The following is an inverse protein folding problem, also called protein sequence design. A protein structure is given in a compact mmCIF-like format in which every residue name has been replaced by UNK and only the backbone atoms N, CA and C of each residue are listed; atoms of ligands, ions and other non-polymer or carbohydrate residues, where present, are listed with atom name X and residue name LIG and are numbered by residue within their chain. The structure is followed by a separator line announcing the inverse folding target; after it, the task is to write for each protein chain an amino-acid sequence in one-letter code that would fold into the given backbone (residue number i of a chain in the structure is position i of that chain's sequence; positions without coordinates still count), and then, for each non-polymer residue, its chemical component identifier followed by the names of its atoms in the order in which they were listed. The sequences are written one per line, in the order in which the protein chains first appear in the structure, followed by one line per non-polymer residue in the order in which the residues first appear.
data_IF_424865785216
#
_entry.id   IF_424865785216
#
_cell.length_a   1.000
_cell.length_b   1.000
_cell.length_c   1.000
_cell.angle_alpha   90.00
_cell.angle_beta   90.00
_cell.angle_gamma   90.00
#
_symmetry.space_group_name_H-M   'P 1'
#
loop_
_entity.id
_entity.type
_entity.pdbx_description
1 polymer ?
#
# COMPACT_ATOMS: atom_id res chain seq x y z
N UNK A 1 7.47 -12.34 16.99
CA UNK A 1 7.11 -10.71 17.29
C UNK A 1 7.86 -9.67 16.86
N UNK A 2 8.50 -9.28 15.68
CA UNK A 2 9.94 -9.00 15.40
C UNK A 2 9.31 -7.77 14.44
N UNK A 3 8.18 -6.82 14.39
CA UNK A 3 8.50 -5.44 13.86
C UNK A 3 9.57 -4.45 14.55
N UNK A 4 9.99 -4.02 14.45
CA UNK A 4 10.87 -2.77 15.56
C UNK A 4 9.85 -2.53 16.40
N UNK A 5 9.73 -2.17 17.63
CA UNK A 5 9.23 -0.98 18.69
C UNK A 5 9.12 0.26 17.86
N UNK A 6 8.00 1.06 17.54
CA UNK A 6 8.08 2.31 17.97
C UNK A 6 8.08 3.11 19.12
N UNK A 7 9.39 4.12 19.02
CA UNK A 7 9.31 4.51 20.13
C UNK A 7 9.41 6.12 20.04
N UNK A 8 8.86 6.53 19.15
CA UNK A 8 8.56 7.70 19.01
C UNK A 8 7.33 8.32 17.66
N UNK A 9 7.12 9.54 17.81
CA UNK A 9 5.73 10.03 16.88
C UNK A 9 6.78 10.07 15.35
N UNK A 10 5.71 9.97 14.42
CA UNK A 10 6.38 9.76 12.98
C UNK A 10 5.80 11.13 12.62
N UNK A 11 6.87 12.09 11.79
CA UNK A 11 6.72 13.35 10.79
C UNK A 11 5.66 13.09 9.56
N UNK A 12 5.05 13.90 9.11
CA UNK A 12 5.11 13.69 7.55
C UNK A 12 6.46 14.30 6.78
N UNK A 13 7.67 13.49 6.73
CA UNK A 13 8.81 13.70 5.93
C UNK A 13 9.10 12.84 5.86
N UNK A 14 10.20 13.01 4.86
CA UNK A 14 10.82 11.73 3.76
C UNK A 14 9.46 10.99 2.91
N UNK A 15 9.87 9.59 3.14
CA UNK A 15 8.84 8.79 2.42
C UNK A 15 7.68 8.89 2.88
N UNK A 16 7.18 9.58 4.31
CA UNK A 16 6.14 9.66 4.58
C UNK A 16 5.17 10.55 3.65
N UNK A 17 5.92 11.76 3.44
CA UNK A 17 5.77 13.19 2.78
C UNK A 17 5.38 12.56 1.17
N UNK A 18 6.27 11.79 0.85
CA UNK A 18 6.66 11.33 -0.83
C UNK A 18 5.33 10.53 -0.70
N UNK A 19 4.88 9.92 0.27
CA UNK A 19 3.75 8.96 -0.27
C UNK A 19 2.68 9.86 -0.16
N UNK A 20 2.48 10.65 0.70
CA UNK A 20 1.32 11.46 0.79
C UNK A 20 0.86 12.77 -0.39
N UNK A 21 1.97 12.90 -1.17
CA UNK A 21 2.08 13.85 -2.26
C UNK A 21 1.59 13.05 -3.52
N UNK A 22 1.33 11.60 -3.60
CA UNK A 22 0.37 11.20 -4.02
C UNK A 22 -1.23 11.39 -4.54
N UNK A 23 -1.35 11.90 -2.67
CA UNK A 23 -3.31 12.13 -3.00
C UNK A 23 -3.25 13.30 -3.93
N UNK A 24 -4.44 13.29 -4.67
CA UNK A 24 -4.92 14.12 -5.08
C UNK A 24 -6.06 15.26 -4.01
N UNK A 25 -4.54 16.10 -3.49
CA UNK A 25 -5.59 16.71 -2.57
C UNK A 25 -4.05 17.64 -1.94
N UNK A 26 -4.65 18.97 -1.53
CA UNK A 26 -3.20 19.73 -0.78
C UNK A 26 -2.90 19.34 0.56
N UNK A 27 -1.31 19.21 0.36
CA UNK A 27 -0.66 18.65 1.31
C UNK A 27 -1.18 19.21 3.27
N UNK A 28 -1.78 18.30 3.77
CA UNK A 28 -1.54 18.89 5.14
C UNK A 28 -1.21 17.86 6.25
N UNK A 29 -0.12 18.53 6.98
CA UNK A 29 1.11 17.67 8.26
C UNK A 29 0.25 17.38 9.10
N UNK A 30 -0.76 18.54 9.34
CA UNK A 30 -1.27 18.23 10.89
C UNK A 30 -2.73 17.36 11.26
N UNK A 31 -3.20 17.63 10.17
CA UNK A 31 -4.80 16.85 9.77
C UNK A 31 -4.90 15.71 8.70
N UNK A 32 -3.93 15.75 7.53
CA UNK A 32 -3.82 14.60 6.54
C UNK A 32 -5.31 15.27 5.57
N UNK A 33 -5.38 14.47 4.59
CA UNK A 33 -6.04 15.05 3.67
C UNK A 33 -6.47 13.75 2.82
N UNK A 34 -7.76 13.96 2.22
CA UNK A 34 -8.84 13.13 1.55
C UNK A 34 -9.02 13.61 0.17
N UNK A 35 -8.82 12.77 -0.28
CA UNK A 35 -9.10 13.41 -2.30
C UNK A 35 -10.38 13.25 -2.74
N UNK A 36 -10.77 14.50 -3.29
CA UNK A 36 -12.35 14.46 -4.13
C UNK A 36 -12.51 13.48 -5.38
N UNK A 37 -11.09 13.49 -5.97
CA UNK A 37 -10.95 12.68 -7.06
C UNK A 37 -9.68 11.75 -7.60
N UNK A 38 -9.67 10.72 -6.12
CA UNK A 38 -8.80 9.67 -5.96
C UNK A 38 -8.31 9.09 -6.96
N UNK A 39 -8.82 8.59 -8.24
CA UNK A 39 -7.79 8.52 -9.03
C UNK A 39 -7.20 9.40 -10.22
N UNK A 40 -7.44 10.66 -9.87
CA UNK A 40 -6.29 11.70 -10.27
C UNK A 40 -4.92 11.76 -9.69
N UNK A 41 -4.83 11.38 -8.90
CA UNK A 41 -3.48 11.34 -7.59
C UNK A 41 -2.79 10.52 -8.69
N UNK A 42 -1.58 10.41 -7.91
CA UNK A 42 0.16 9.67 -8.57
C UNK A 42 -0.33 8.06 -8.50
N UNK A 43 0.23 7.00 -9.39
CA UNK A 43 -0.05 5.70 -9.09
C UNK A 43 0.85 5.62 -8.13
N UNK A 44 0.96 4.30 -8.03
CA UNK A 44 1.52 3.55 -6.98
C UNK A 44 2.38 2.16 -7.10
N UNK A 45 3.11 1.73 -7.30
CA UNK A 45 3.26 0.18 -7.47
C UNK A 45 3.11 -0.28 -5.62
N UNK A 46 2.10 -1.61 -6.32
CA UNK A 46 2.02 -2.58 -4.95
C UNK A 46 2.59 -3.62 -4.63
N UNK A 47 3.41 -3.86 -4.55
CA UNK A 47 4.17 -5.55 -4.09
C UNK A 47 3.86 -5.81 -2.56
N UNK A 48 3.22 -7.18 -2.53
CA UNK A 48 2.92 -7.49 -1.45
C UNK A 48 4.26 -8.80 -1.17
N UNK A 49 4.52 -8.62 0.31
CA UNK A 49 5.15 -9.89 0.39
C UNK A 49 4.59 -11.39 1.45
N UNK A 50 5.14 -12.40 1.33
CA UNK A 50 4.52 -13.20 2.15
C UNK A 50 4.84 -13.43 3.65
N UNK A 51 6.07 -12.36 4.14
CA UNK A 51 5.65 -11.80 5.47
C UNK A 51 4.43 -11.44 5.73
N UNK A 52 3.79 -10.43 5.06
CA UNK A 52 2.38 -10.26 5.28
C UNK A 52 1.19 -10.69 5.77
N UNK A 53 1.65 -12.44 5.46
CA UNK A 53 0.24 -13.66 5.76
C UNK A 53 0.08 -13.02 7.11
N UNK A 54 0.89 -12.86 8.20
CA UNK A 54 0.03 -12.86 9.43
C UNK A 54 -1.10 -11.44 9.53
N UNK A 55 -1.04 -10.64 8.65
CA UNK A 55 -2.36 -9.59 9.05
C UNK A 55 -2.74 -9.49 7.42
N UNK A 56 -2.91 -9.78 6.67
CA UNK A 56 -3.31 -9.99 5.26
C UNK A 56 -3.67 -11.65 4.45
N UNK A 57 -5.08 -11.68 4.12
CA UNK A 57 -5.27 -13.35 3.24
C UNK A 57 -4.65 -12.77 1.44
N UNK A 58 -4.81 -12.01 1.41
CA UNK A 58 -4.11 -11.08 -0.31
C UNK A 58 -2.59 -11.57 0.01
N UNK A 59 -2.12 -11.59 0.94
CA UNK A 59 -0.48 -11.50 0.75
C UNK A 59 -0.31 -13.20 0.27
N UNK A 60 0.97 -13.34 -0.76
CA UNK A 60 1.25 -14.48 -1.51
C UNK A 60 2.00 -15.17 -0.89
N UNK A 61 1.83 -17.16 -1.29
CA UNK A 61 2.31 -17.96 0.05
C UNK A 61 4.34 -17.89 0.08
N UNK A 62 4.65 -17.24 -1.35
CA UNK A 62 6.34 -16.89 -1.12
C UNK A 62 6.69 -16.14 -1.76
N UNK A 63 7.76 -15.34 -1.44
CA UNK A 63 8.33 -14.24 -2.08
C UNK A 63 7.57 -13.21 -2.25
N UNK A 64 7.56 -12.49 -3.12
CA UNK A 64 7.16 -11.02 -3.68
C UNK A 64 6.55 -10.70 -4.50
N UNK A 65 4.95 -10.55 -4.68
CA UNK A 65 4.30 -10.59 -5.87
C UNK A 65 3.93 -9.18 -5.72
N UNK A 66 4.13 -8.64 -7.12
CA UNK A 66 3.87 -7.08 -7.96
C UNK A 66 2.53 -7.22 -8.22
N UNK A 67 1.59 -6.51 -7.60
CA UNK A 67 -0.27 -6.83 -7.20
C UNK A 67 -1.21 -5.20 -8.19
N UNK A 68 -0.30 -4.46 -8.75
CA UNK A 68 -1.13 -3.71 -9.63
C UNK A 68 -0.33 -2.01 -9.12
N UNK A 69 -1.23 -1.03 -9.93
CA UNK A 69 -1.74 0.30 -9.57
C UNK A 69 -2.61 0.51 -8.29
N UNK A 70 -1.96 1.35 -7.83
CA UNK A 70 -2.86 1.61 -6.40
C UNK A 70 -2.90 3.56 -6.18
N UNK A 71 -3.89 4.11 -5.82
CA UNK A 71 -4.00 5.35 -5.27
C UNK A 71 -3.98 6.10 -3.96
N UNK A 72 -3.44 6.76 -3.30
CA UNK A 72 -3.61 6.94 -1.73
C UNK A 72 -4.80 7.99 -1.85
N UNK A 73 -6.18 7.42 -1.55
CA UNK A 73 -7.48 8.01 -1.14
C UNK A 73 -7.79 9.02 -0.12
N UNK A 74 -6.73 8.89 0.75
CA UNK A 74 -6.26 9.73 1.95
C UNK A 74 -5.64 9.14 3.17
N UNK A 75 -5.28 10.01 3.68
CA UNK A 75 -4.10 10.07 4.50
C UNK A 75 -4.28 10.48 5.64
N UNK A 76 -4.14 10.45 6.95
CA UNK A 76 -4.08 11.31 8.16
C UNK A 76 -3.35 10.50 9.27
N UNK A 77 -3.26 11.51 10.37
CA UNK A 77 -1.84 11.08 12.05
C UNK A 77 -3.61 10.55 12.38
N UNK A 78 -2.97 9.56 13.54
CA UNK A 78 -3.22 8.59 14.59
C UNK A 78 -2.47 7.92 15.69
N UNK A 79 -3.24 7.92 16.68
CA UNK A 79 -2.18 6.71 17.85
C UNK A 79 -2.26 5.46 17.51
N UNK A 80 -0.61 4.82 17.28
CA UNK A 80 -0.92 3.11 16.55
C UNK A 80 -0.92 2.47 18.23
N UNK A 81 -0.53 1.41 17.88
CA UNK A 81 -0.58 0.49 19.11
C UNK A 81 0.14 0.57 20.19
N UNK A 82 0.88 1.09 19.78
CA UNK A 82 2.47 1.18 21.07
C UNK A 82 2.29 3.00 21.35
N UNK A 83 1.20 3.62 21.22
CA UNK A 83 0.81 4.86 21.67
C UNK A 83 1.80 6.19 21.19
N UNK A 84 2.32 6.24 20.24
CA UNK A 84 3.26 6.89 19.60
C UNK A 84 2.24 7.39 18.00
N UNK A 85 2.28 8.37 17.57
CA UNK A 85 1.75 8.93 16.70
C UNK A 85 2.29 8.23 15.18
N UNK A 86 1.20 7.83 14.40
CA UNK A 86 1.98 7.19 13.27
C UNK A 86 0.61 8.06 11.91
N UNK A 87 1.58 7.87 10.65
CA UNK A 87 0.45 8.38 9.47
C UNK A 87 0.20 7.15 8.94
N UNK A 88 -1.03 6.87 8.54
CA UNK A 88 -1.45 6.10 7.44
C UNK A 88 -2.45 6.29 6.63
N UNK A 89 -2.54 5.65 5.60
CA UNK A 89 -2.65 6.00 3.84
C UNK A 89 -3.82 4.96 3.53
N UNK A 90 -4.63 5.38 3.33
CA UNK A 90 -5.90 4.79 2.41
C UNK A 90 -5.78 4.45 0.80
N UNK A 91 -5.04 3.01 0.59
CA UNK A 91 -4.62 2.31 -0.97
C UNK A 91 -5.82 2.41 -1.54
N UNK A 92 -6.21 2.37 -2.53
CA UNK A 92 -7.36 2.35 -4.01
C UNK A 92 -6.76 1.55 -4.96
N UNK A 93 -6.90 0.23 -5.30
CA UNK A 93 -6.48 -0.15 -6.90
C UNK A 93 -7.20 0.57 -7.77
N UNK A 94 -6.47 1.01 -8.41
CA UNK A 94 -6.59 1.88 -10.08
C UNK A 94 -5.65 1.22 -10.78
N UNK A 95 -6.57 -0.06 -11.75
CA UNK A 95 -5.53 -1.10 -12.31
C UNK A 95 -6.30 -1.82 -13.60
N UNK A 96 -6.00 -1.46 -15.04
CA UNK A 96 -7.09 -2.44 -15.74
C UNK A 96 -6.67 -4.18 -15.35
N UNK A 97 -5.55 -4.28 -14.96
CA UNK A 97 -5.21 -5.89 -15.32
C UNK A 97 -5.88 -6.26 -14.08
N UNK A 98 -6.31 -7.40 -14.12
CA UNK A 98 -7.08 -8.69 -13.07
C UNK A 98 -5.94 -8.57 -11.85
N UNK A 99 -6.80 -8.16 -10.39
CA UNK A 99 -5.95 -8.82 -9.23
C UNK A 99 -5.63 -10.05 -9.31
N UNK A 100 -4.78 -10.08 -8.56
CA UNK A 100 -3.86 -11.83 -8.82
C UNK A 100 -4.50 -13.25 -7.84
N UNK A 101 -5.89 -12.65 -7.53
CA UNK A 101 -6.29 -13.02 -6.10
C UNK A 101 -8.28 -13.44 -7.03
N UNK A 102 -8.65 -13.15 -7.95
CA UNK A 102 -9.72 -12.95 -8.83
C UNK A 102 -9.56 -13.86 -10.10
N UNK A 103 -10.20 -14.86 -10.18
CA UNK A 103 -10.78 -15.94 -11.19
C UNK A 103 -9.71 -15.38 -12.51
N UNK A 104 -9.60 -14.33 -12.82
CA UNK A 104 -9.08 -13.84 -14.52
C UNK A 104 -8.35 -13.58 -13.97
N UNK A 105 -7.93 -13.07 -12.93
CA UNK A 105 -5.84 -12.95 -12.60
C UNK A 105 -5.16 -14.08 -11.93
N UNK A 106 -5.74 -14.94 -12.03
CA UNK A 106 -5.20 -16.75 -11.75
C UNK A 106 -5.03 -17.28 -12.98
N UNK A 107 -6.05 -17.06 -13.74
CA UNK A 107 -6.24 -17.76 -15.36
C UNK A 107 -5.01 -16.75 -16.51
N UNK A 108 -5.08 -15.28 -15.84
CA UNK A 108 -3.92 -14.68 -16.56
C UNK A 108 -2.65 -15.26 -15.97
N UNK A 109 -2.73 -15.29 -14.92
CA UNK A 109 -0.75 -15.83 -14.37
C UNK A 109 -0.77 -17.06 -15.12
N UNK A 110 -1.52 -18.20 -15.03
CA UNK A 110 -1.54 -19.53 -15.60
C UNK A 110 -0.56 -19.20 -17.22
N UNK A 111 -1.79 -18.46 -18.16
CA UNK A 111 -1.63 -18.39 -18.84
C UNK A 111 -0.46 -17.36 -19.86
N UNK A 112 0.38 -16.90 -19.09
CA UNK A 112 1.65 -16.24 -18.61
C UNK A 112 2.72 -17.09 -18.52
N UNK A 113 2.13 -17.89 -18.00
CA UNK A 113 3.52 -18.81 -17.61
C UNK A 113 4.14 -17.54 -16.06
N UNK A 114 3.61 -17.48 -15.19
CA UNK A 114 4.20 -16.85 -14.20
C UNK A 114 3.92 -17.37 -13.37
N UNK A 115 5.79 -17.45 -12.68
CA UNK A 115 6.70 -18.46 -11.40
C UNK A 115 7.27 -17.61 -10.92
N UNK A 116 7.48 -18.26 -9.56
CA UNK A 116 8.53 -17.51 -8.46
C UNK A 116 9.77 -17.55 -9.16
N UNK A 117 10.46 -16.37 -9.29
CA UNK A 117 11.77 -16.39 -9.70
C UNK A 117 12.70 -16.32 -8.88
N UNK A 118 13.91 -16.98 -8.56
CA UNK A 118 15.02 -17.05 -7.79
C UNK A 118 16.35 -16.18 -8.69
N UNK A 119 17.36 -15.60 -8.25
CA UNK A 119 18.13 -15.35 -8.20
C UNK A 119 19.25 -15.91 -9.30
#
# INVERSE_FOLDING_TARGET
VHGGEHSFDQTLTHMNRALALNCDAPLDDKNGAESKNWRAGKPVRVVRSSKGRRISKYAPEEGNRYDGIYKVVKYWPEIGKCGFLVWRYLLRRDDAEPAPWTTEGIERSKKLGLSLQYP
#
